data_IF_645975496680
#
_entry.id   IF_645975496680
#
_cell.length_a   1.000
_cell.length_b   1.000
_cell.length_c   1.000
_cell.angle_alpha   90.00
_cell.angle_beta   90.00
_cell.angle_gamma   90.00
#
_symmetry.space_group_name_H-M   'P 1'
#
loop_
_entity.id
_entity.type
_entity.pdbx_description
1 polymer ?
#
# COMPACT_ATOMS: atom_id res chain seq x y z
N UNK A 1 4.77 13.31 -0.95
CA UNK A 1 5.53 12.20 -1.37
C UNK A 1 4.91 11.40 -2.29
N UNK A 2 6.23 10.89 -3.06
CA UNK A 2 5.85 10.22 -4.65
C UNK A 2 5.89 9.26 -4.99
N UNK A 3 6.17 8.34 -4.16
CA UNK A 3 5.94 6.79 -4.19
C UNK A 3 5.35 6.31 -2.66
N UNK A 4 4.71 4.87 -2.79
CA UNK A 4 4.83 4.21 -1.82
C UNK A 4 5.00 2.86 -1.94
N UNK A 5 5.70 2.10 -1.20
CA UNK A 5 5.75 0.84 -1.52
C UNK A 5 5.20 0.06 -0.48
N UNK A 6 4.42 -1.03 -0.07
CA UNK A 6 3.70 -2.00 0.66
C UNK A 6 3.90 -3.07 0.48
N UNK A 7 4.78 -3.47 1.76
CA UNK A 7 5.33 -5.31 1.66
C UNK A 7 4.04 -6.33 2.03
N UNK A 8 3.41 -6.48 1.37
CA UNK A 8 2.46 -7.56 1.89
C UNK A 8 3.01 -8.94 2.25
N UNK A 9 2.51 -9.31 3.62
CA UNK A 9 2.47 -10.40 4.54
C UNK A 9 1.50 -11.33 3.40
N UNK A 10 1.56 -13.11 3.20
CA UNK A 10 0.39 -14.22 3.08
C UNK A 10 -0.20 -14.33 4.35
N UNK A 11 -0.84 -13.43 5.35
CA UNK A 11 -1.49 -13.91 6.43
C UNK A 11 -2.63 -13.39 6.64
N UNK A 12 -3.70 -13.90 7.73
CA UNK A 12 -4.90 -13.49 7.70
C UNK A 12 -4.41 -13.09 9.26
N UNK A 13 -4.63 -11.61 9.81
CA UNK A 13 -4.88 -11.29 10.72
C UNK A 13 -5.98 -11.45 11.65
N UNK A 14 -6.34 -11.74 12.71
CA UNK A 14 -7.79 -11.88 13.43
C UNK A 14 -7.59 -10.36 14.39
N UNK A 15 -6.52 -9.93 14.45
CA UNK A 15 -6.51 -8.44 14.92
C UNK A 15 -5.33 -8.44 14.74
N UNK A 16 -5.05 -6.46 14.99
CA UNK A 16 -3.98 -5.86 14.60
C UNK A 16 -4.08 -4.40 14.85
N UNK A 17 -2.82 -3.75 14.84
CA UNK A 17 -2.82 -2.42 14.25
C UNK A 17 -2.85 -2.19 12.75
N UNK A 18 -3.71 -0.85 12.38
CA UNK A 18 -4.37 -1.17 10.93
C UNK A 18 -3.30 -0.22 10.74
N UNK A 19 -3.12 -0.31 9.31
CA UNK A 19 -1.84 0.93 8.58
C UNK A 19 -2.14 1.84 8.34
N UNK A 20 -3.68 2.35 8.46
CA UNK A 20 -4.46 4.05 8.62
C UNK A 20 -5.24 3.70 9.93
N UNK A 21 -5.05 4.53 11.17
CA UNK A 21 -6.14 4.27 12.33
C UNK A 21 -7.69 5.35 11.62
N UNK A 22 -7.48 6.51 11.03
CA UNK A 22 -8.76 7.17 9.83
C UNK A 22 -8.56 7.58 9.30
N UNK A 23 -9.38 7.40 8.40
CA UNK A 23 -9.15 8.47 6.63
C UNK A 23 -9.25 10.08 7.16
N UNK A 24 -8.71 10.85 7.10
CA UNK A 24 -8.97 12.11 6.86
C UNK A 24 -8.77 12.73 5.84
N UNK A 25 -9.36 13.36 4.78
CA UNK A 25 -9.66 13.79 3.46
C UNK A 25 -10.46 13.02 2.32
N UNK A 26 -9.90 13.27 1.44
CA UNK A 26 -10.62 12.43 0.10
C UNK A 26 -9.68 11.08 -0.19
N UNK A 27 -9.91 9.93 -0.80
CA UNK A 27 -9.38 9.02 -1.50
C UNK A 27 -8.39 9.48 -2.50
N UNK A 28 -7.26 9.29 -2.61
CA UNK A 28 -6.34 9.03 -3.25
C UNK A 28 -6.37 7.67 -4.79
N UNK A 29 -6.37 7.99 -5.79
CA UNK A 29 -6.01 6.97 -6.97
C UNK A 29 -4.68 6.79 -6.96
N UNK A 30 -4.21 5.69 -6.22
CA UNK A 30 -2.71 5.48 -6.90
C UNK A 30 -2.36 4.67 -8.13
N UNK A 31 -1.43 5.21 -8.58
CA UNK A 31 -0.99 4.94 -9.88
C UNK A 31 -0.47 3.66 -9.78
N UNK A 32 -0.50 2.47 -9.80
CA UNK A 32 -0.26 0.79 -9.96
C UNK A 32 1.04 0.64 -10.76
N UNK A 33 2.13 0.01 -10.02
CA UNK A 33 3.58 -0.36 -10.84
C UNK A 33 3.32 -2.09 -11.35
N UNK A 34 3.85 -2.61 -11.91
CA UNK A 34 3.45 -4.14 -11.60
C UNK A 34 3.96 -4.83 -10.45
N UNK A 35 3.68 -5.61 -9.46
CA UNK A 35 4.03 -6.21 -8.31
C UNK A 35 5.42 -6.59 -8.33
N UNK A 36 5.98 -7.09 -7.47
CA UNK A 36 7.11 -8.12 -7.21
C UNK A 36 7.01 -8.79 -6.14
N UNK A 37 7.73 -9.72 -6.09
CA UNK A 37 7.73 -10.95 -5.49
C UNK A 37 9.36 -11.22 -4.51
N UNK A 38 9.43 -11.42 -3.14
CA UNK A 38 9.95 -11.38 -2.57
C UNK A 38 10.38 -12.99 -1.43
N UNK A 39 10.68 -13.53 -1.47
CA UNK A 39 10.12 -15.36 -1.08
C UNK A 39 8.95 -15.18 -0.91
N UNK A 40 8.21 -15.39 -0.12
CA UNK A 40 6.05 -15.16 0.60
C UNK A 40 5.89 -14.20 0.15
N UNK A 41 6.50 -12.79 0.26
CA UNK A 41 6.48 -11.38 0.55
C UNK A 41 5.63 -11.09 -1.24
N UNK A 42 4.33 -10.39 -1.10
CA UNK A 42 4.27 -9.69 -2.66
C UNK A 42 4.90 -8.16 -2.36
N UNK A 43 5.71 -7.49 -3.14
CA UNK A 43 6.08 -6.01 -2.93
C UNK A 43 5.72 -5.53 -3.98
N UNK A 44 4.10 -4.51 -3.50
CA UNK A 44 3.24 -3.63 -4.25
C UNK A 44 4.14 -1.84 -4.31
N UNK A 45 4.19 -1.57 -5.47
CA UNK A 45 4.43 0.06 -5.66
C UNK A 45 3.63 0.61 -6.72
N UNK A 46 3.68 1.89 -5.97
CA UNK A 46 2.53 2.73 -6.36
C UNK A 46 3.04 4.22 -6.76
N UNK A 47 2.90 4.54 -7.34
CA UNK A 47 3.34 6.54 -7.51
C UNK A 47 2.17 7.02 -7.39
N UNK A 48 2.57 7.89 -6.75
CA UNK A 48 1.22 9.34 -5.93
C UNK A 48 1.50 10.26 -6.88
N UNK A 49 0.18 10.37 -7.34
CA UNK A 49 -0.16 11.77 -8.48
C UNK A 49 0.35 12.89 -8.09
N UNK A 50 0.46 13.47 -8.99
CA UNK A 50 1.28 15.07 -8.47
C UNK A 50 0.32 15.99 -7.80
N UNK A 51 -1.52 15.84 -8.07
CA UNK A 51 -2.15 16.44 -8.04
C UNK A 51 -3.23 15.99 -7.22
N UNK A 52 -3.07 15.23 -6.32
CA UNK A 52 -3.54 14.39 -5.52
C UNK A 52 -4.25 14.88 -4.34
#
# INVERSE_FOLDING_TARGET
MDEIVVLLAPVLLGSGTRLFDCTVGHPIALEPAPPSTAGRVTNLRYRVPKNA
#
